data_IF_074153438144
#
_entry.id   IF_074153438144
#
_cell.length_a   1.000
_cell.length_b   1.000
_cell.length_c   1.000
_cell.angle_alpha   90.00
_cell.angle_beta   90.00
_cell.angle_gamma   90.00
#
_symmetry.space_group_name_H-M   'P 1'
#
loop_
_entity.id
_entity.type
_entity.pdbx_description
1 polymer ?
#
# COMPACT_ATOMS: atom_id res chain seq x y z
N UNK A 1 9.64 -13.50 11.85
CA UNK A 1 10.30 -14.75 12.68
C UNK A 1 9.07 -15.81 12.65
N UNK A 2 9.25 -16.64 12.52
CA UNK A 2 8.69 -17.92 12.50
C UNK A 2 8.09 -18.22 14.33
N UNK A 3 6.84 -18.76 14.21
CA UNK A 3 6.61 -19.61 15.64
C UNK A 3 7.13 -20.65 15.24
N UNK A 4 7.47 -21.62 14.69
CA UNK A 4 7.80 -22.79 13.88
C UNK A 4 9.35 -23.12 13.10
N UNK A 5 10.35 -21.93 13.43
CA UNK A 5 11.54 -21.77 13.06
C UNK A 5 12.18 -23.07 12.41
N UNK A 6 12.54 -23.63 11.41
CA UNK A 6 13.03 -24.64 10.49
C UNK A 6 14.79 -24.33 10.96
N UNK A 7 15.32 -25.04 10.68
CA UNK A 7 16.90 -24.59 10.52
C UNK A 7 17.07 -23.87 9.22
N UNK A 8 16.51 -24.46 7.91
CA UNK A 8 17.04 -23.35 6.84
C UNK A 8 16.38 -22.09 7.15
N UNK A 9 14.98 -21.69 7.60
CA UNK A 9 14.95 -20.10 8.21
C UNK A 9 15.49 -19.45 9.32
N UNK A 10 16.25 -20.02 10.44
CA UNK A 10 17.09 -19.88 11.29
C UNK A 10 18.85 -18.81 10.16
N UNK A 11 19.12 -19.88 9.62
CA UNK A 11 20.54 -19.78 8.61
C UNK A 11 19.99 -18.85 8.10
N UNK A 12 18.95 -18.53 7.18
CA UNK A 12 18.63 -17.60 5.87
C UNK A 12 18.15 -16.38 6.74
N UNK A 13 17.84 -16.18 7.91
CA UNK A 13 17.44 -14.85 8.83
C UNK A 13 18.80 -14.57 8.90
N UNK A 14 19.67 -15.23 9.50
CA UNK A 14 20.62 -14.85 10.31
C UNK A 14 21.78 -14.40 9.05
N UNK A 15 21.35 -14.63 7.88
CA UNK A 15 22.71 -14.57 6.90
C UNK A 15 22.39 -13.73 6.12
N UNK A 16 20.88 -13.38 5.82
CA UNK A 16 20.55 -12.54 4.89
C UNK A 16 20.96 -10.80 5.35
N UNK A 17 20.63 -10.39 6.09
CA UNK A 17 21.50 -8.70 6.24
C UNK A 17 22.48 -8.48 6.22
N UNK A 18 23.92 -9.81 6.29
CA UNK A 18 24.97 -9.55 5.82
C UNK A 18 24.86 -9.76 4.13
N UNK A 19 24.48 -10.49 3.74
CA UNK A 19 24.30 -10.46 2.17
C UNK A 19 23.79 -9.29 1.42
N UNK A 20 22.79 -8.99 2.23
CA UNK A 20 22.06 -7.44 1.43
C UNK A 20 22.88 -6.17 1.53
N UNK A 21 23.06 -6.13 2.81
CA UNK A 21 24.80 -5.15 3.10
C UNK A 21 25.36 -4.99 2.36
N UNK A 22 26.20 -6.34 2.32
CA UNK A 22 27.47 -6.27 1.53
C UNK A 22 27.55 -6.18 -0.25
N UNK A 23 26.19 -5.65 -0.64
CA UNK A 23 25.81 -5.43 -1.54
C UNK A 23 24.87 -4.21 -1.82
N UNK A 24 25.34 -3.48 -1.19
CA UNK A 24 24.80 -2.11 -0.89
C UNK A 24 23.48 -1.66 -0.42
N UNK A 25 22.56 -2.77 -0.32
CA UNK A 25 21.50 -3.18 0.70
C UNK A 25 21.17 -2.48 2.19
N UNK A 26 19.66 -2.46 2.27
CA UNK A 26 19.43 -2.16 3.69
C UNK A 26 18.51 -3.61 4.00
N UNK A 27 18.53 -4.04 5.30
CA UNK A 27 18.52 -5.08 6.13
C UNK A 27 17.98 -5.18 7.00
N UNK A 28 16.33 -5.22 7.68
CA UNK A 28 15.75 -5.12 8.69
C UNK A 28 16.58 -6.25 9.32
N UNK A 29 16.24 -6.16 10.83
CA UNK A 29 17.10 -7.17 11.49
C UNK A 29 15.77 -8.11 12.11
N UNK A 30 15.84 -9.25 12.62
CA UNK A 30 14.98 -10.19 13.10
C UNK A 30 14.13 -9.42 14.50
N UNK A 31 12.65 -9.38 14.36
CA UNK A 31 12.06 -8.49 15.24
C UNK A 31 11.90 -7.06 15.35
N UNK A 32 12.54 -6.68 13.99
CA UNK A 32 12.46 -4.85 13.96
C UNK A 32 10.91 -4.94 13.82
N UNK A 33 9.98 -5.33 12.90
CA UNK A 33 8.87 -5.46 12.71
C UNK A 33 8.35 -5.99 11.47
N UNK A 34 7.15 -4.96 10.68
CA UNK A 34 6.70 -5.69 9.63
C UNK A 34 7.56 -4.67 8.37
N UNK A 35 8.10 -5.31 7.38
CA UNK A 35 8.76 -4.73 6.35
C UNK A 35 8.31 -3.27 5.88
N UNK A 36 6.68 -3.83 5.65
CA UNK A 36 6.12 -3.00 4.55
C UNK A 36 5.99 -1.09 4.92
N UNK A 37 5.83 -1.52 6.74
CA UNK A 37 6.08 -0.06 7.12
C UNK A 37 7.56 0.38 7.41
N UNK A 38 8.18 -0.41 7.21
CA UNK A 38 9.63 0.16 6.78
C UNK A 38 10.38 0.72 5.72
N UNK A 39 9.15 0.12 4.48
CA UNK A 39 9.87 0.09 3.37
C UNK A 39 8.84 1.58 3.12
N UNK A 40 8.08 1.90 3.31
CA UNK A 40 7.19 2.44 3.06
C UNK A 40 7.57 4.29 3.77
N UNK A 41 8.34 3.72 4.50
CA UNK A 41 9.53 5.05 5.25
C UNK A 41 10.43 5.44 4.26
N UNK A 42 11.18 4.40 3.41
CA UNK A 42 12.32 4.26 2.55
C UNK A 42 11.75 5.22 1.48
N UNK A 43 10.72 5.29 0.80
CA UNK A 43 10.25 5.94 -0.82
C UNK A 43 10.73 7.17 -0.60
N UNK A 44 10.44 7.63 -1.90
CA UNK A 44 10.37 9.35 -2.31
C UNK A 44 9.52 9.23 -3.76
N UNK A 45 8.52 10.16 -3.07
CA UNK A 45 7.41 10.89 -4.01
C UNK A 45 7.47 10.34 -5.74
N UNK A 46 6.98 10.17 -6.16
CA UNK A 46 6.39 10.07 -7.28
C UNK A 46 7.69 8.94 -8.50
N UNK A 47 8.20 7.86 -7.89
CA UNK A 47 8.87 6.91 -8.18
C UNK A 47 8.23 5.99 -8.27
N UNK A 48 8.65 4.73 -9.15
CA UNK A 48 7.98 3.34 -9.61
C UNK A 48 9.22 2.64 -9.11
N UNK A 49 8.31 1.34 -8.13
CA UNK A 49 9.04 0.29 -7.57
C UNK A 49 8.64 -0.38 -7.79
N UNK A 50 9.19 -1.88 -7.34
CA UNK A 50 9.10 -3.49 -7.78
C UNK A 50 9.05 -4.01 -5.94
N UNK A 51 8.41 -5.36 -5.83
CA UNK A 51 8.95 -5.79 -4.59
C UNK A 51 8.09 -7.54 -4.88
N UNK A 52 8.70 -7.92 -4.12
CA UNK A 52 8.23 -9.62 -3.97
C UNK A 52 7.27 -10.07 -3.23
N UNK A 53 6.54 -9.42 -2.29
CA UNK A 53 5.39 -9.33 -1.99
C UNK A 53 4.35 -8.35 -2.76
N UNK A 54 2.97 -9.21 -2.57
CA UNK A 54 1.29 -8.86 -3.39
C UNK A 54 0.90 -7.27 -2.61
N UNK A 55 1.64 -7.21 -1.17
CA UNK A 55 1.20 -6.01 -0.79
C UNK A 55 2.15 -4.78 -1.02
N UNK A 56 3.32 -5.23 -1.79
CA UNK A 56 4.23 -3.73 -1.97
C UNK A 56 3.74 -3.23 -2.78
N UNK A 57 2.73 -2.36 -2.09
CA UNK A 57 1.59 -1.15 -2.89
C UNK A 57 2.20 0.29 -2.27
N UNK A 58 2.51 1.12 -2.70
CA UNK A 58 3.00 2.28 -1.73
C UNK A 58 2.05 3.40 -1.96
N UNK A 59 1.85 4.21 -1.06
CA UNK A 59 0.88 5.93 -1.89
C UNK A 59 1.71 6.65 -2.47
N UNK A 60 3.00 7.12 -2.06
CA UNK A 60 4.06 8.50 -2.82
C UNK A 60 4.56 7.93 -3.88
N UNK A 61 3.70 7.51 -5.00
CA UNK A 61 4.48 6.93 -6.11
C UNK A 61 3.70 5.53 -6.48
N UNK A 62 4.00 4.62 -7.54
CA UNK A 62 3.47 3.78 -7.90
C UNK A 62 4.12 2.33 -7.57
N UNK A 63 3.73 1.22 -7.50
CA UNK A 63 4.69 0.05 -7.09
C UNK A 63 4.27 -1.30 -7.75
N UNK A 64 4.70 -1.98 -8.56
CA UNK A 64 4.42 -2.89 -9.35
C UNK A 64 4.70 -4.52 -8.74
N UNK A 65 4.11 -5.18 -7.80
CA UNK A 65 4.23 -6.14 -6.81
C UNK A 65 5.37 -7.02 -8.46
N UNK A 66 5.64 -7.94 -7.95
CA UNK A 66 6.09 -9.36 -8.85
C UNK A 66 6.38 -10.60 -8.08
N UNK A 67 6.72 -11.65 -8.95
CA UNK A 67 7.30 -12.63 -8.38
C UNK A 67 8.67 -12.73 -8.13
N UNK A 68 9.04 -13.49 -7.36
CA UNK A 68 10.78 -13.29 -6.18
C UNK A 68 11.87 -13.66 -7.65
N UNK A 69 11.26 -14.24 -8.58
CA UNK A 69 12.31 -14.65 -9.95
C UNK A 69 12.19 -13.04 -10.85
N UNK A 70 10.83 -12.29 -10.89
CA UNK A 70 11.49 -11.60 -11.85
C UNK A 70 12.16 -9.86 -10.89
N UNK A 71 11.57 -9.50 -9.45
CA UNK A 71 12.13 -9.29 -8.77
C UNK A 71 14.00 -9.18 -8.73
N UNK A 72 14.38 -10.39 -8.99
CA UNK A 72 15.61 -10.86 -8.57
C UNK A 72 15.97 -10.21 -10.05
N UNK A 73 15.43 -10.69 -11.11
CA UNK A 73 15.91 -10.14 -12.67
C UNK A 73 16.53 -8.31 -12.59
N UNK A 74 15.45 -8.05 -12.28
CA UNK A 74 15.20 -6.47 -11.68
C UNK A 74 16.40 -5.62 -11.26
N UNK A 75 17.09 -5.93 -9.96
CA UNK A 75 17.70 -6.18 -9.14
C UNK A 75 19.04 -6.51 -9.85
N UNK A 76 19.49 -7.26 -10.63
CA UNK A 76 20.45 -8.01 -11.66
C UNK A 76 20.46 -6.76 -12.37
N UNK A 77 19.85 -6.88 -13.43
CA UNK A 77 20.05 -5.81 -14.49
C UNK A 77 19.71 -4.48 -14.35
N UNK A 78 18.96 -3.86 -12.99
CA UNK A 78 18.57 -2.84 -13.16
C UNK A 78 17.10 -2.35 -14.17
N UNK A 79 16.10 -3.49 -14.77
CA UNK A 79 15.46 -3.10 -15.74
C UNK A 79 14.33 -4.02 -14.83
N UNK A 80 13.47 -4.05 -15.76
CA UNK A 80 11.92 -4.54 -15.28
C UNK A 80 10.79 -4.48 -16.44
N UNK A 81 10.72 -5.39 -17.39
CA UNK A 81 9.86 -5.68 -18.45
C UNK A 81 8.27 -5.44 -18.02
N UNK A 82 7.59 -4.37 -18.21
CA UNK A 82 6.11 -4.33 -17.52
C UNK A 82 5.36 -4.11 -18.84
N UNK A 83 4.18 -4.90 -19.56
CA UNK A 83 3.01 -4.22 -19.89
C UNK A 83 2.48 -2.91 -19.50
N UNK A 84 2.57 -1.95 -19.92
CA UNK A 84 1.38 -0.66 -19.45
C UNK A 84 0.10 -1.20 -18.99
N UNK A 85 -0.44 -1.32 -17.70
CA UNK A 85 -1.49 -1.41 -17.29
C UNK A 85 -2.62 -0.33 -17.57
N UNK A 86 -3.97 -0.70 -18.14
CA UNK A 86 -4.96 0.61 -17.44
C UNK A 86 -5.01 1.16 -16.32
N UNK A 87 -5.42 1.85 -15.93
CA UNK A 87 -5.84 2.87 -15.02
C UNK A 87 -7.43 2.84 -14.63
N UNK A 88 -7.83 2.10 -13.66
CA UNK A 88 -9.14 2.49 -13.05
C UNK A 88 -9.10 3.51 -11.81
N UNK A 89 -10.16 4.66 -11.96
CA UNK A 89 -9.75 5.82 -10.91
C UNK A 89 -10.91 5.71 -10.23
N UNK A 90 -10.68 5.71 -8.46
CA UNK A 90 -11.70 5.75 -7.66
C UNK A 90 -11.72 7.31 -7.14
N UNK A 91 -12.83 7.99 -7.41
CA UNK A 91 -12.86 9.42 -6.96
C UNK A 91 -13.71 9.05 -5.71
N UNK A 92 -12.92 9.88 -4.60
CA UNK A 92 -14.03 10.15 -3.80
C UNK A 92 -14.50 11.62 -3.61
N UNK A 93 -15.48 11.84 -2.91
CA UNK A 93 -16.42 13.13 -2.88
C UNK A 93 -17.19 13.49 -1.89
N UNK A 94 -16.85 14.95 -1.00
CA UNK A 94 -17.68 15.37 -0.01
C UNK A 94 -16.97 14.69 1.01
N UNK A 95 -17.42 14.66 2.50
CA UNK A 95 -16.64 14.77 3.69
C UNK A 95 -17.24 13.13 3.98
N UNK A 96 -16.35 12.95 5.22
CA UNK A 96 -16.23 11.23 5.34
C UNK A 96 -17.63 11.74 6.96
N UNK A 97 -18.47 10.82 7.01
CA UNK A 97 -19.62 11.11 7.82
C UNK A 97 -18.90 10.61 9.19
N UNK A 98 -19.61 11.17 10.31
CA UNK A 98 -19.14 10.19 11.59
C UNK A 98 -19.59 9.14 11.68
N UNK A 99 -18.75 8.78 12.63
CA UNK A 99 -18.96 6.80 12.60
C UNK A 99 -18.07 6.37 11.64
N UNK A 100 -17.95 6.68 10.77
CA UNK A 100 -17.13 6.04 9.48
C UNK A 100 -15.45 6.26 9.49
N UNK A 101 -14.82 5.00 9.23
CA UNK A 101 -13.15 5.02 9.33
C UNK A 101 -13.14 5.37 8.32
N UNK A 102 -11.48 4.95 8.14
CA UNK A 102 -10.67 4.74 7.00
C UNK A 102 -11.13 3.50 6.42
N UNK A 103 -11.11 2.37 7.11
CA UNK A 103 -11.50 1.10 6.78
C UNK A 103 -12.67 0.72 5.39
N UNK A 104 -13.76 1.90 5.90
CA UNK A 104 -14.69 2.17 5.74
C UNK A 104 -14.95 2.41 3.91
N UNK A 105 -13.64 3.27 3.90
CA UNK A 105 -13.32 3.70 2.44
C UNK A 105 -12.71 2.46 1.75
N UNK A 106 -12.04 1.82 2.55
CA UNK A 106 -11.22 0.90 1.75
C UNK A 106 -12.11 -0.16 1.34
N UNK A 107 -13.60 -0.40 2.13
CA UNK A 107 -14.19 -1.47 1.65
C UNK A 107 -15.43 -0.87 1.09
N UNK A 108 -15.44 0.35 0.80
CA UNK A 108 -16.27 1.13 -0.51
C UNK A 108 -15.90 0.81 -1.51
N UNK A 109 -14.43 0.82 -1.78
CA UNK A 109 -14.21 0.46 -3.57
C UNK A 109 -14.86 -0.91 -3.99
N UNK A 110 -14.87 -2.03 -3.32
CA UNK A 110 -15.53 -3.11 -3.65
C UNK A 110 -17.22 -2.68 -3.87
N UNK A 111 -17.14 -2.45 -2.47
CA UNK A 111 -18.88 -1.99 -2.14
C UNK A 111 -19.66 -1.85 -3.82
N UNK A 112 -19.34 -0.40 -4.16
CA UNK A 112 -19.26 0.07 -5.29
C UNK A 112 -18.97 -0.17 -6.65
N UNK A 113 -18.26 -0.93 -6.90
CA UNK A 113 -17.67 -1.81 -7.93
C UNK A 113 -18.86 -2.68 -7.90
N UNK A 114 -18.96 -3.66 -6.71
CA UNK A 114 -20.31 -4.45 -6.60
C UNK A 114 -21.77 -3.50 -7.48
N UNK A 115 -21.44 -2.76 -7.01
CA UNK A 115 -23.21 -1.61 -7.42
C UNK A 115 -23.02 -1.68 -8.77
N UNK A 116 -21.94 -1.07 -9.33
CA UNK A 116 -21.85 -0.87 -10.75
C UNK A 116 -21.47 -1.78 -11.79
N UNK A 117 -21.62 -3.08 -11.09
CA UNK A 117 -21.34 -4.31 -11.91
C UNK A 117 -20.01 -4.73 -12.17
N UNK A 118 -19.19 -4.19 -11.50
CA UNK A 118 -17.70 -3.82 -12.24
C UNK A 118 -16.95 -5.47 -11.19
N UNK A 119 -17.59 -5.73 -10.23
CA UNK A 119 -16.57 -6.80 -9.34
C UNK A 119 -18.34 -7.44 -9.07
N UNK A 120 -17.90 -8.92 -9.20
CA UNK A 120 -18.92 -9.81 -8.86
C UNK A 120 -18.62 -10.96 -7.31
N UNK A 121 -19.20 -11.23 -6.51
CA UNK A 121 -18.49 -12.03 -5.43
C UNK A 121 -18.70 -13.46 -5.77
N UNK A 122 -19.62 -13.55 -6.90
CA UNK A 122 -19.98 -15.27 -7.54
C UNK A 122 -18.78 -16.05 -8.22
N UNK A 123 -18.16 -17.03 -7.54
CA UNK A 123 -17.17 -17.69 -7.30
C UNK A 123 -17.08 -17.93 -9.31
N UNK A 124 -17.91 -18.63 -9.76
CA UNK A 124 -18.31 -19.31 -11.25
C UNK A 124 -18.61 -17.75 -12.34
N UNK A 125 -17.81 -17.83 -12.88
CA UNK A 125 -17.49 -16.52 -13.64
C UNK A 125 -16.78 -14.91 -13.27
N UNK A 126 -16.46 -15.26 -12.19
CA UNK A 126 -16.08 -13.50 -11.51
C UNK A 126 -15.54 -12.84 -12.34
N UNK A 127 -16.35 -11.96 -12.33
CA UNK A 127 -16.10 -10.15 -12.58
C UNK A 127 -15.30 -9.07 -11.98
N UNK A 128 -13.62 -9.40 -12.10
CA UNK A 128 -12.82 -8.06 -11.19
C UNK A 128 -12.09 -7.51 -12.22
N UNK A 129 -12.97 -6.22 -12.48
CA UNK A 129 -12.45 -5.30 -13.30
C UNK A 129 -11.30 -4.68 -13.14
N UNK A 130 -10.90 -4.19 -11.52
CA UNK A 130 -9.70 -4.25 -10.97
C UNK A 130 -8.24 -4.91 -11.45
N UNK A 131 -8.64 -6.10 -11.49
CA UNK A 131 -7.63 -7.52 -11.60
C UNK A 131 -7.09 -6.42 -13.07
N UNK A 132 -4.93 -6.53 -12.75
CA UNK A 132 -4.07 -6.83 -13.74
C UNK A 132 -4.29 -4.64 -14.09
N UNK A 133 -5.31 -3.86 -13.43
CA UNK A 133 -4.91 -2.50 -13.31
C UNK A 133 -4.26 -2.07 -12.74
N UNK A 134 -3.96 -0.55 -12.84
CA UNK A 134 -3.70 0.22 -12.02
C UNK A 134 -4.99 1.24 -10.97
N UNK A 135 -5.15 1.09 -9.83
CA UNK A 135 -5.86 2.09 -9.02
C UNK A 135 -5.49 2.80 -8.64
N UNK A 136 -6.15 4.23 -9.24
CA UNK A 136 -5.82 5.49 -9.24
C UNK A 136 -6.77 5.94 -8.04
N UNK A 137 -6.55 6.67 -6.95
CA UNK A 137 -7.40 7.12 -5.75
C UNK A 137 -7.08 8.74 -5.41
N UNK A 138 -8.03 9.29 -5.35
CA UNK A 138 -8.43 10.92 -5.43
C UNK A 138 -9.28 11.44 -4.37
N UNK A 139 -9.29 12.52 -3.93
CA UNK A 139 -10.40 13.11 -3.56
C UNK A 139 -10.47 13.06 -1.65
N UNK A 140 -9.08 12.39 -0.81
CA UNK A 140 -9.05 12.17 0.01
C UNK A 140 -7.66 13.22 0.50
N UNK A 141 -7.53 14.42 0.11
CA UNK A 141 -6.15 15.18 0.31
C UNK A 141 -5.76 15.57 1.83
N UNK A 142 -6.63 15.22 2.80
CA UNK A 142 -6.39 15.47 4.34
C UNK A 142 -5.81 14.06 5.04
N UNK A 143 -5.48 13.03 4.14
CA UNK A 143 -5.18 11.77 4.48
C UNK A 143 -3.37 12.06 4.90
N UNK A 144 -3.12 11.22 5.92
CA UNK A 144 -1.45 11.16 6.29
C UNK A 144 -1.45 10.02 5.45
N UNK A 145 0.39 9.98 5.05
CA UNK A 145 0.78 8.87 4.12
C UNK A 145 0.55 8.07 4.70
N UNK A 146 0.89 7.39 6.23
CA UNK A 146 0.63 5.90 6.65
C UNK A 146 -1.04 5.74 6.95
N UNK A 147 -2.09 6.77 6.36
CA UNK A 147 -3.29 6.32 6.42
C UNK A 147 -3.86 5.98 4.83
N UNK A 148 -2.61 6.88 3.57
CA UNK A 148 -3.06 6.71 2.30
C UNK A 148 -2.53 5.40 2.12
N UNK A 149 -1.92 4.64 3.14
CA UNK A 149 -1.34 3.51 2.70
C UNK A 149 -2.04 2.22 3.35
N UNK A 150 -3.10 2.45 3.85
CA UNK A 150 -4.10 1.75 4.05
C UNK A 150 -4.85 0.81 2.61
N UNK A 151 -5.38 2.33 2.04
CA UNK A 151 -6.14 2.06 1.05
C UNK A 151 -4.97 1.67 0.04
N UNK A 152 -3.98 2.05 -0.57
CA UNK A 152 -2.72 1.42 -1.66
C UNK A 152 -2.79 -0.13 -1.56
N UNK A 153 -2.25 -0.40 -0.06
CA UNK A 153 -2.13 -1.87 0.42
C UNK A 153 -3.51 -2.70 0.20
N UNK A 154 -3.97 -2.28 0.55
CA UNK A 154 -6.01 -3.06 0.52
C UNK A 154 -5.73 -3.58 -1.46
N UNK A 155 -5.10 -2.47 -2.28
CA UNK A 155 -5.59 -3.06 -3.69
C UNK A 155 -5.23 -4.39 -4.12
N UNK A 156 -4.07 -4.27 -3.30
CA UNK A 156 -3.92 -6.03 -3.71
C UNK A 156 -4.91 -7.12 -3.36
N UNK A 157 -5.71 -6.83 -2.72
CA UNK A 157 -7.06 -7.59 -2.30
C UNK A 157 -8.01 -7.43 -3.69
N UNK A 158 -7.60 -6.85 -4.72
CA UNK A 158 -8.44 -6.52 -5.79
C UNK A 158 -7.75 -7.15 -6.75
N UNK A 159 -6.50 -7.64 -6.71
CA UNK A 159 -6.06 -8.04 -7.85
C UNK A 159 -5.52 -6.88 -8.78
N UNK A 160 -5.39 -6.01 -7.92
CA UNK A 160 -4.73 -4.78 -9.08
C UNK A 160 -3.44 -4.51 -9.42
N UNK A 161 -2.95 -4.06 -10.64
CA UNK A 161 -1.36 -4.01 -10.84
C UNK A 161 -0.43 -3.71 -10.34
N UNK A 162 -1.14 -2.08 -9.59
CA UNK A 162 -0.77 -1.30 -8.61
C UNK A 162 -1.51 -0.33 -8.19
N UNK A 163 -1.53 0.13 -7.25
CA UNK A 163 -1.95 1.49 -7.05
C UNK A 163 -1.54 2.68 -6.36
N UNK A 164 -2.09 4.20 -6.81
CA UNK A 164 -1.89 5.19 -6.82
C UNK A 164 -2.41 6.20 -5.99
N UNK A 165 -2.34 7.18 -5.01
CA UNK A 165 -3.17 7.60 -4.22
C UNK A 165 -2.70 9.35 -4.10
N UNK A 166 -3.85 10.11 -4.92
CA UNK A 166 -3.26 11.46 -4.84
C UNK A 166 -3.54 12.12 -3.61
N UNK A 167 -1.87 12.46 -3.02
CA UNK A 167 -1.52 12.91 -1.71
C UNK A 167 -1.68 14.75 -1.73
N UNK A 168 -1.63 15.15 -0.71
CA UNK A 168 -0.98 16.68 -0.96
C UNK A 168 0.45 16.56 -0.24
N UNK A 169 1.31 18.17 -0.71
CA UNK A 169 2.40 18.05 -0.75
C UNK A 169 2.85 17.98 0.69
N UNK A 170 1.62 18.73 1.49
CA UNK A 170 1.95 19.21 3.24
C UNK A 170 1.87 17.63 3.53
N UNK A 171 0.93 16.48 3.45
CA UNK A 171 1.51 15.63 4.31
C UNK A 171 2.24 14.81 3.27
N UNK A 172 2.95 14.51 2.61
CA UNK A 172 4.17 14.28 2.34
C UNK A 172 5.30 15.07 2.77
N UNK A 173 5.13 16.15 3.16
CA UNK A 173 6.05 16.57 3.33
C UNK A 173 6.74 16.76 4.99
N UNK A 174 5.53 16.62 5.70
CA UNK A 174 5.56 15.94 7.24
C UNK A 174 6.07 14.28 7.17
N UNK A 175 5.74 13.59 6.57
CA UNK A 175 6.20 12.14 6.09
C UNK A 175 7.74 12.04 5.97
N UNK A 176 8.13 12.88 5.12
CA UNK A 176 9.70 12.69 4.42
C UNK A 176 10.29 13.47 5.98
N UNK A 177 10.16 14.77 6.22
CA UNK A 177 11.18 15.22 7.62
C UNK A 177 11.32 14.05 8.66
N UNK A 178 9.98 13.53 8.93
CA UNK A 178 9.70 12.03 9.80
C UNK A 178 10.79 11.10 9.15
N UNK A 179 11.02 10.86 8.09
CA UNK A 179 11.78 9.69 7.41
C UNK A 179 13.51 9.96 7.14
N UNK A 180 13.70 11.30 7.19
CA UNK A 180 14.75 11.90 7.31
C UNK A 180 15.50 11.25 8.89
N UNK A 181 14.88 11.87 9.78
CA UNK A 181 15.07 11.57 11.48
C UNK A 181 15.16 9.90 11.39
N UNK A 182 14.37 8.93 10.82
CA UNK A 182 14.62 7.68 10.86
C UNK A 182 15.85 7.22 10.41
N UNK A 183 16.27 7.40 8.86
CA UNK A 183 17.14 7.10 8.30
C UNK A 183 18.33 7.30 8.61
N UNK A 184 18.87 8.75 9.36
CA UNK A 184 19.81 9.20 10.52
C UNK A 184 19.99 8.17 11.47
N UNK A 185 19.13 7.60 11.97
CA UNK A 185 19.11 7.12 13.47
C UNK A 185 19.73 5.90 12.81
N UNK A 186 18.98 4.94 11.60
CA UNK A 186 19.47 3.90 11.20
C UNK A 186 20.91 3.87 10.54
N UNK A 187 21.57 5.05 10.23
CA UNK A 187 22.91 4.76 9.84
C UNK A 187 23.25 4.64 11.11
N UNK A 188 23.25 5.68 12.44
CA UNK A 188 23.70 5.58 13.46
C UNK A 188 23.84 4.25 13.96
N UNK A 189 22.88 3.47 14.25
CA UNK A 189 22.66 1.90 14.46
C UNK A 189 22.98 0.69 14.01
N UNK A 190 23.90 1.50 12.25
CA UNK A 190 24.19 0.42 11.65
C UNK A 190 23.86 -0.49 10.21
N UNK A 191 22.51 -0.21 10.54
CA UNK A 191 21.54 -0.77 9.33
C UNK A 191 21.69 -0.19 7.94
N UNK A 192 22.46 -1.40 7.39
CA UNK A 192 22.51 -1.52 5.65
C UNK A 192 23.89 -0.77 5.63
N UNK A 193 23.54 -0.28 4.01
CA UNK A 193 24.79 0.83 3.49
C UNK A 193 24.64 2.27 3.69
N UNK A 194 25.37 2.84 4.27
CA UNK A 194 25.64 4.10 5.08
C UNK A 194 25.55 4.91 3.29
N UNK A 195 25.74 4.36 2.51
CA UNK A 195 25.84 5.90 1.42
C UNK A 195 24.78 5.55 0.77
N UNK A 196 23.70 4.35 1.34
CA UNK A 196 22.66 4.19 0.39
C UNK A 196 21.48 4.88 1.29
N UNK A 197 21.46 5.09 2.49
CA UNK A 197 20.85 5.60 3.01
C UNK A 197 20.89 7.18 2.97
N UNK A 198 22.79 7.54 2.88
CA UNK A 198 22.55 8.89 2.80
C UNK A 198 21.95 9.69 1.72
N UNK A 199 21.88 8.66 0.67
CA UNK A 199 21.70 9.49 -0.77
C UNK A 199 20.24 9.41 -0.48
N UNK A 200 19.50 8.43 0.26
CA UNK A 200 18.07 8.48 0.09
C UNK A 200 17.35 10.01 0.91
N UNK A 201 18.67 9.92 2.46
CA UNK A 201 18.06 11.38 2.96
C UNK A 201 18.26 12.49 2.04
N UNK A 202 19.62 12.64 1.13
CA UNK A 202 20.08 13.81 0.32
C UNK A 202 18.72 14.22 -0.70
N UNK A 203 17.88 12.74 -1.60
CA UNK A 203 16.74 13.23 -2.23
C UNK A 203 15.72 13.77 -1.13
N UNK A 204 14.85 12.96 -0.06
CA UNK A 204 14.42 13.55 0.10
C UNK A 204 14.49 15.09 1.11
N UNK A 205 15.76 15.61 1.12
CA UNK A 205 15.76 16.78 1.74
C UNK A 205 16.16 17.90 0.30
N UNK A 206 16.53 17.09 -0.94
CA UNK A 206 16.20 17.76 -2.04
C UNK A 206 14.40 18.31 -2.37
N UNK A 207 13.96 17.31 -2.60
CA UNK A 207 12.36 17.21 -2.61
C UNK A 207 11.68 18.45 -1.89
N UNK A 208 11.84 18.09 -0.24
CA UNK A 208 11.57 19.21 0.71
C UNK A 208 12.06 20.79 0.52
N UNK A 209 13.26 21.21 -0.12
CA UNK A 209 13.91 22.16 -0.46
C UNK A 209 12.68 22.36 -1.92
N UNK A 210 12.38 22.43 -2.67
CA UNK A 210 10.96 22.32 -3.68
C UNK A 210 9.74 21.03 -3.97
N UNK A 211 9.22 21.51 -3.04
CA UNK A 211 7.92 20.20 -2.96
C UNK A 211 7.05 20.37 -4.30
N UNK A 212 6.98 19.35 -5.16
CA UNK A 212 6.28 19.08 -6.26
C UNK A 212 5.63 17.61 -6.53
N UNK A 213 4.92 17.33 -6.74
CA UNK A 213 3.79 15.46 -6.97
C UNK A 213 3.14 15.77 -8.06
N UNK A 214 3.34 14.93 -9.19
CA UNK A 214 2.64 14.85 -10.17
C UNK A 214 1.16 14.81 -9.99
N UNK A 215 0.73 15.10 -11.03
CA UNK A 215 -0.82 14.86 -11.49
C UNK A 215 -1.14 13.66 -12.67
N UNK A 216 -2.08 13.50 -12.68
CA UNK A 216 -3.03 13.01 -14.03
C UNK A 216 -3.07 13.98 -15.01
N UNK A 217 -2.85 13.59 -16.27
CA UNK A 217 -2.97 15.06 -17.16
C UNK A 217 -4.41 14.89 -17.36
N UNK A 218 -5.06 16.46 -17.45
CA UNK A 218 -5.94 16.72 -17.87
C UNK A 218 -7.38 15.80 -19.03
N UNK A 219 -6.38 14.88 -19.90
CA UNK A 219 -7.14 13.72 -20.96
C UNK A 219 -6.82 12.86 -20.42
N UNK A 220 -6.21 12.35 -19.34
CA UNK A 220 -6.03 11.09 -18.39
C UNK A 220 -7.19 10.20 -19.09
N UNK A 221 -6.81 8.75 -19.62
CA UNK A 221 -8.16 7.89 -19.73
C UNK A 221 -8.26 6.92 -18.88
N UNK A 222 -9.27 6.91 -18.47
CA UNK A 222 -9.54 5.18 -17.51
C UNK A 222 -10.39 4.56 -17.83
N UNK A 223 -10.02 3.35 -17.91
CA UNK A 223 -10.83 1.97 -18.32
C UNK A 223 -12.12 1.61 -17.21
N UNK A 224 -12.08 2.68 -16.04
CA UNK A 224 -13.73 2.85 -15.90
C UNK A 224 -13.35 4.10 -14.80
N UNK A 225 -14.10 4.59 -13.75
CA UNK A 225 -14.31 5.64 -12.80
C UNK A 225 -15.42 5.16 -12.43
N UNK A 226 -15.07 5.25 -10.51
CA UNK A 226 -15.80 5.12 -9.90
C UNK A 226 -16.02 6.10 -9.06
N UNK A 227 -17.37 7.11 -9.07
CA UNK A 227 -17.30 7.95 -7.51
C UNK A 227 -18.06 7.51 -6.72
N UNK A 228 -17.52 7.43 -5.79
CA UNK A 228 -18.37 7.53 -4.31
C UNK A 228 -18.68 8.79 -3.46
N UNK A 229 -20.02 9.33 -2.82
CA UNK A 229 -19.66 10.19 -2.49
C UNK A 229 -19.74 9.89 -0.92
N UNK A 230 -19.14 10.36 -0.10
CA UNK A 230 -19.28 10.06 1.34
C UNK A 230 -20.15 10.60 1.90
N UNK A 231 -21.11 11.08 1.76
CA UNK A 231 -22.40 11.31 2.36
C UNK A 231 -23.44 10.37 1.89
N UNK A 232 -22.86 9.09 1.28
CA UNK A 232 -23.91 7.80 1.28
C UNK A 232 -23.19 7.04 2.05
N UNK A 233 -21.96 6.96 2.25
CA UNK A 233 -21.60 6.17 2.76
C UNK A 233 -21.47 6.38 4.38
N UNK A 234 -23.01 5.54 5.36
CA UNK A 234 -23.94 6.24 6.27
C UNK A 234 -23.52 4.73 7.55
N UNK A 235 -22.62 4.06 7.30
CA UNK A 235 -23.27 3.02 7.99
C UNK A 235 -21.95 2.17 7.98
N UNK A 236 -20.69 1.22 8.71
CA UNK A 236 -19.45 0.51 8.18
C UNK A 236 -19.74 -0.14 6.97
N UNK A 237 -18.79 -0.64 6.61
CA UNK A 237 -18.75 -1.24 5.49
C UNK A 237 -18.17 -2.26 5.63
N UNK A 238 -18.02 -3.44 6.07
CA UNK A 238 -17.78 -4.92 6.16
C UNK A 238 -17.40 -6.07 5.00
N UNK A 239 -16.38 -6.76 4.82
CA UNK A 239 -16.35 -7.95 4.15
C UNK A 239 -16.05 -9.19 5.00
N UNK A 240 -17.13 -10.25 3.66
CA UNK A 240 -17.46 -11.01 4.09
C UNK A 240 -16.88 -11.98 4.52
N UNK A 241 -16.88 -12.64 5.94
CA UNK A 241 -14.98 -13.95 6.13
C UNK A 241 -14.97 -15.12 4.60
N UNK A 242 -13.13 -15.24 4.42
CA UNK A 242 -12.85 -15.76 3.21
C UNK A 242 -13.35 -15.37 1.72
N UNK A 243 -13.62 -14.10 1.07
CA UNK A 243 -13.46 -13.34 0.35
C UNK A 243 -13.82 -11.95 0.73
N UNK A 244 -11.92 -11.54 0.08
CA UNK A 244 -12.31 -9.74 0.33
C UNK A 244 -13.37 -8.48 0.08
N UNK A 245 -13.82 -9.48 -1.42
CA UNK A 245 -14.74 -8.92 -2.64
C UNK A 245 -15.81 -8.69 -2.20
N UNK A 246 -16.58 -9.60 -1.22
CA UNK A 246 -18.19 -9.90 -0.54
C UNK A 246 -18.31 -8.57 0.43
N UNK A 247 -18.21 -7.66 -0.03
CA UNK A 247 -18.55 -6.10 1.01
C UNK A 247 -20.06 -6.14 1.35
N UNK A 248 -20.52 -5.97 1.78
CA UNK A 248 -21.37 -5.46 2.66
C UNK A 248 -21.89 -4.54 3.84
N UNK A 249 -22.84 -3.67 4.08
CA UNK A 249 -23.34 -3.19 4.78
C UNK A 249 -23.44 -3.60 5.86
N UNK A 250 -23.15 -2.94 7.57
CA UNK A 250 -23.14 -3.90 8.46
C UNK A 250 -24.36 -3.75 8.98
N UNK A 251 -25.29 -3.02 8.34
CA UNK A 251 -27.04 -3.59 8.61
C UNK A 251 -27.56 -4.74 7.78
N UNK A 252 -26.99 -4.90 6.81
CA UNK A 252 -27.23 -6.27 6.05
C UNK A 252 -26.31 -7.56 6.96
N UNK A 253 -25.31 -7.53 7.70
CA UNK A 253 -24.74 -8.68 8.18
C UNK A 253 -25.13 -8.74 9.71
N UNK A 254 -25.77 -7.61 10.38
CA UNK A 254 -26.30 -7.39 11.71
C UNK A 254 -27.19 -8.77 12.38
N UNK A 255 -26.83 -9.57 13.44
CA UNK A 255 -27.00 -10.83 13.69
C UNK A 255 -26.44 -11.54 13.72
N UNK A 256 -25.60 -11.88 12.53
CA UNK A 256 -24.93 -13.00 12.23
C UNK A 256 -23.84 -13.46 13.10
N UNK A 257 -23.54 -14.87 13.39
CA UNK A 257 -23.20 -15.48 14.48
C UNK A 257 -21.69 -15.48 13.98
N UNK A 258 -20.84 -14.68 15.38
CA UNK A 258 -19.50 -14.82 15.03
C UNK A 258 -19.05 -15.77 16.59
N UNK A 259 -17.93 -16.75 15.82
CA UNK A 259 -17.25 -17.33 16.44
C UNK A 259 -15.94 -17.17 17.23
N UNK A 260 -14.82 -16.45 16.50
CA UNK A 260 -13.84 -16.20 16.15
C UNK A 260 -13.97 -14.74 15.70
N UNK A 261 -13.13 -13.90 16.41
CA UNK A 261 -12.10 -12.26 15.89
C UNK A 261 -11.07 -12.04 15.80
N UNK A 262 -9.92 -11.97 14.47
CA UNK A 262 -9.07 -11.57 14.96
C UNK A 262 -9.06 -10.20 14.13
N UNK A 263 -7.70 -9.34 14.99
CA UNK A 263 -7.72 -8.08 14.28
C UNK A 263 -6.26 -7.93 13.75
N UNK A 264 -6.10 -7.32 12.97
CA UNK A 264 -4.55 -7.34 12.78
C UNK A 264 -4.76 -7.00 11.26
N UNK A 265 -3.26 -7.22 10.37
CA UNK A 265 -2.85 -6.54 9.35
C UNK A 265 -1.64 -7.10 8.74
N UNK A 266 -1.27 -7.19 8.03
CA UNK A 266 0.76 -6.63 7.72
C UNK A 266 0.91 -5.26 7.60
N UNK A 267 -0.73 -3.93 7.93
CA UNK A 267 0.30 -3.04 8.25
C UNK A 267 -0.21 -2.20 9.34
N UNK A 268 -0.78 -3.52 10.40
CA UNK A 268 -1.40 -2.97 11.60
C UNK A 268 -0.34 -3.07 12.40
N UNK A 269 -0.02 -1.58 13.23
CA UNK A 269 0.95 -1.22 14.29
C UNK A 269 0.87 -1.10 15.31
N UNK A 270 1.15 -1.08 16.69
CA UNK A 270 0.94 -0.56 18.14
C UNK A 270 0.07 0.65 17.77
N UNK A 271 0.16 1.87 17.33
CA UNK A 271 -0.61 3.17 17.17
C UNK A 271 -2.23 2.80 16.62
N UNK A 272 -2.43 1.70 15.77
CA UNK A 272 -4.28 1.51 15.59
C UNK A 272 -4.61 1.10 16.63
N UNK A 273 -4.10 0.87 17.81
CA UNK A 273 -4.87 -0.22 19.02
C UNK A 273 -5.24 0.90 20.48
N UNK A 274 -4.87 2.04 20.08
CA UNK A 274 -4.73 3.42 21.20
C UNK A 274 -6.14 4.60 21.02
#
# INVERSE_FOLDING_TARGET
TAAYPKPVDIDTQHNLPDFIMNRGGVSLRPGDGIIHSWLNRMLLPDTVGTGGDSHTRFPMGISFPGGSGLVAFAAATGVMPLDMPESVLVRFKGEMQPGITLRDLVHAIPYYGIKEGLLTVEKKNKKNFFSGRVLEIEGLDTLTVEQAFELSDASAERSAAGCTIKLSEDSVAEYLRSNITLLRWMIAEGYGDVRTLERRVQKMEEWLANPSLMSADPDAEYAAIIEIDLADVKEPIVCCPNDPDDARLLSEVAGDKVDEIFIGSCMTNIGHFR
#
